data_IF_725911018190
#
_entry.id   IF_725911018190
#
_cell.length_a   1.000
_cell.length_b   1.000
_cell.length_c   1.000
_cell.angle_alpha   90.00
_cell.angle_beta   90.00
_cell.angle_gamma   90.00
#
_symmetry.space_group_name_H-M   'P 1'
#
loop_
_entity.id
_entity.type
_entity.pdbx_description
1 polymer ?
#
# COMPACT_ATOMS: atom_id res chain seq x y z
N UNK A 1 -51.98 12.58 -40.48
CA UNK A 1 -52.24 14.25 -41.14
C UNK A 1 -50.94 14.62 -41.84
N UNK A 2 -50.79 14.27 -42.65
CA UNK A 2 -50.47 15.32 -43.97
C UNK A 2 -50.32 16.71 -44.10
N UNK A 3 -49.34 16.88 -44.24
CA UNK A 3 -48.55 17.86 -45.46
C UNK A 3 -48.62 18.99 -45.52
N UNK A 4 -47.45 19.52 -46.08
CA UNK A 4 -47.06 19.84 -47.47
C UNK A 4 -45.82 20.58 -47.78
N UNK A 5 -45.94 20.14 -48.86
CA UNK A 5 -44.78 20.20 -49.94
C UNK A 5 -44.76 21.80 -50.95
N UNK A 6 -44.05 22.70 -51.16
CA UNK A 6 -44.06 23.56 -52.05
C UNK A 6 -43.10 23.52 -52.85
N UNK A 7 -42.60 23.72 -54.37
CA UNK A 7 -42.11 23.63 -55.29
C UNK A 7 -42.46 25.04 -56.14
N UNK A 8 -41.20 25.03 -56.87
CA UNK A 8 -40.81 26.25 -57.88
C UNK A 8 -40.99 27.92 -57.82
N UNK A 9 -39.88 28.63 -58.19
CA UNK A 9 -39.92 29.53 -59.34
C UNK A 9 -38.84 29.49 -59.79
N UNK A 10 -38.53 29.22 -61.36
CA UNK A 10 -37.51 29.62 -62.33
C UNK A 10 -37.24 30.93 -62.94
N UNK A 11 -36.64 31.52 -63.60
CA UNK A 11 -36.56 32.58 -64.38
C UNK A 11 -35.95 33.91 -64.26
N UNK A 12 -34.43 34.08 -64.66
CA UNK A 12 -33.92 35.01 -65.70
C UNK A 12 -34.70 36.53 -65.62
N UNK A 13 -33.30 36.52 -66.29
CA UNK A 13 -32.44 38.70 -66.94
C UNK A 13 -32.50 39.22 -66.02
N UNK A 14 -31.24 40.27 -65.89
CA UNK A 14 -30.23 40.09 -67.11
C UNK A 14 -29.84 41.21 -67.39
N UNK A 15 -28.40 41.30 -67.48
CA UNK A 15 -27.22 41.97 -68.38
C UNK A 15 -26.20 43.39 -67.62
N UNK A 16 -25.24 43.58 -67.88
CA UNK A 16 -24.68 43.24 -69.12
C UNK A 16 -23.16 44.23 -69.21
N UNK A 17 -21.98 43.63 -69.72
CA UNK A 17 -20.86 44.52 -70.03
C UNK A 17 -19.57 44.87 -69.37
N UNK A 18 -18.51 44.72 -69.83
CA UNK A 18 -17.14 45.62 -70.07
C UNK A 18 -16.00 44.45 -69.54
N UNK A 19 -15.46 43.39 -70.78
CA UNK A 19 -14.63 44.21 -71.88
C UNK A 19 -13.32 43.92 -70.82
N UNK A 20 -12.55 42.58 -71.13
CA UNK A 20 -11.29 42.17 -71.97
C UNK A 20 -9.88 43.05 -71.63
N UNK A 21 -9.07 42.16 -70.85
CA UNK A 21 -7.64 42.00 -70.87
C UNK A 21 -7.30 40.34 -71.04
N UNK A 22 -6.88 40.11 -71.83
CA UNK A 22 -6.08 40.30 -72.81
C UNK A 22 -4.64 39.78 -72.10
N UNK A 23 -4.30 38.57 -71.56
CA UNK A 23 -3.24 37.66 -71.80
C UNK A 23 -3.35 36.49 -71.98
N UNK A 24 -2.53 35.73 -72.74
CA UNK A 24 -2.43 34.60 -73.72
C UNK A 24 -1.66 33.87 -72.80
N UNK A 25 -1.88 32.30 -72.66
CA UNK A 25 -1.23 31.69 -72.32
C UNK A 25 -0.61 30.82 -71.27
N UNK A 26 -1.40 30.18 -70.60
CA UNK A 26 -1.30 28.15 -71.08
C UNK A 26 -2.69 27.61 -70.24
N UNK A 27 -3.47 26.18 -70.99
CA UNK A 27 -4.43 26.10 -70.60
C UNK A 27 -3.93 23.96 -70.92
N UNK A 28 -3.37 24.18 -69.32
CA UNK A 28 -3.97 22.85 -68.52
C UNK A 28 -3.83 23.48 -66.98
N UNK A 29 -5.09 23.84 -66.12
CA UNK A 29 -5.05 23.90 -65.35
C UNK A 29 -5.95 21.92 -64.70
N UNK A 30 -4.64 21.33 -64.82
CA UNK A 30 -5.31 20.28 -63.77
C UNK A 30 -5.47 20.91 -62.41
N UNK A 31 -6.07 20.66 -61.70
CA UNK A 31 -6.50 21.10 -60.19
C UNK A 31 -4.83 20.58 -59.76
N UNK A 32 -4.47 21.08 -58.70
CA UNK A 32 -3.54 20.94 -57.89
C UNK A 32 -3.86 19.26 -57.14
N UNK A 33 -3.50 18.05 -57.81
CA UNK A 33 -3.96 17.04 -56.95
C UNK A 33 -4.01 17.35 -55.54
N UNK A 34 -5.06 17.01 -54.60
CA UNK A 34 -4.60 16.90 -52.99
C UNK A 34 -3.77 16.36 -53.14
N UNK A 35 -3.04 16.54 -51.82
CA UNK A 35 -1.62 15.96 -51.79
C UNK A 35 -2.12 14.43 -51.39
N UNK A 36 -1.41 13.55 -51.53
CA UNK A 36 -1.49 12.10 -51.88
C UNK A 36 -1.07 11.90 -50.11
N UNK A 37 -2.22 11.24 -49.67
CA UNK A 37 -2.09 10.92 -48.08
C UNK A 37 -0.37 9.61 -47.82
N UNK A 38 -0.35 9.60 -48.78
CA UNK A 38 0.95 8.64 -48.71
C UNK A 38 2.01 9.41 -48.67
N UNK A 39 2.32 10.63 -48.97
CA UNK A 39 3.42 11.29 -48.90
C UNK A 39 3.82 12.00 -47.76
N UNK A 40 2.62 11.96 -46.74
CA UNK A 40 2.22 12.70 -45.81
C UNK A 40 3.28 11.90 -44.19
N UNK A 41 3.49 10.46 -44.94
CA UNK A 41 4.12 9.67 -43.52
C UNK A 41 5.29 9.16 -43.38
N UNK A 42 6.56 10.20 -43.65
CA UNK A 42 7.36 10.18 -44.54
C UNK A 42 8.58 11.15 -42.78
N UNK A 43 9.15 9.94 -42.13
CA UNK A 43 9.16 10.85 -40.66
C UNK A 43 10.64 11.66 -40.99
N UNK A 44 10.74 12.78 -40.43
CA UNK A 44 11.71 13.75 -40.93
C UNK A 44 12.90 13.82 -39.50
N UNK A 45 13.19 14.81 -39.17
CA UNK A 45 14.19 15.29 -37.78
C UNK A 45 13.11 16.23 -37.02
N UNK A 46 12.40 16.28 -37.60
CA UNK A 46 11.49 17.68 -36.48
C UNK A 46 9.80 17.11 -36.45
N UNK A 47 9.11 17.87 -35.74
CA UNK A 47 7.91 17.39 -35.34
C UNK A 47 6.75 16.82 -36.53
N UNK A 48 6.62 15.18 -36.31
CA UNK A 48 6.04 14.78 -37.74
C UNK A 48 4.40 14.00 -37.17
N UNK A 49 3.48 13.93 -37.76
CA UNK A 49 1.99 13.42 -37.51
C UNK A 49 1.93 11.91 -38.15
N UNK A 50 2.44 10.93 -37.88
CA UNK A 50 2.84 10.11 -38.79
C UNK A 50 1.35 8.58 -38.03
N UNK A 51 1.11 7.86 -39.17
CA UNK A 51 -0.06 7.33 -39.64
C UNK A 51 -0.10 6.14 -39.67
N UNK A 52 -0.03 5.04 -39.04
CA UNK A 52 -0.35 3.34 -39.09
C UNK A 52 -1.86 2.69 -40.11
N UNK A 53 -1.70 2.41 -40.08
CA UNK A 53 -2.81 1.11 -40.96
C UNK A 53 -3.55 0.42 -40.04
N UNK A 54 -4.05 -0.42 -40.39
CA UNK A 54 -4.82 -1.89 -40.05
C UNK A 54 -3.97 -2.92 -39.98
N UNK A 55 -2.78 -3.07 -40.06
CA UNK A 55 -1.96 -3.99 -40.28
C UNK A 55 -1.07 -3.90 -39.41
N UNK A 56 0.01 -4.91 -38.64
CA UNK A 56 1.35 -4.54 -38.25
C UNK A 56 2.59 -3.47 -38.83
N UNK A 57 2.15 -2.87 -38.43
CA UNK A 57 2.93 -1.22 -38.81
C UNK A 57 4.39 -1.64 -38.01
N UNK A 58 5.30 -0.63 -38.33
CA UNK A 58 6.64 0.04 -38.04
C UNK A 58 6.80 1.18 -38.44
N UNK A 59 7.19 2.41 -37.22
CA UNK A 59 6.80 3.79 -37.35
C UNK A 59 8.08 4.27 -36.31
N UNK A 60 8.57 5.04 -37.08
CA UNK A 60 9.54 5.82 -36.06
C UNK A 60 9.58 7.29 -36.65
N UNK A 61 9.34 8.54 -35.37
CA UNK A 61 9.64 9.75 -35.50
C UNK A 61 11.00 9.92 -35.79
N UNK A 62 11.92 9.38 -34.99
CA UNK A 62 13.20 10.28 -35.17
C UNK A 62 13.80 11.33 -34.11
N UNK A 63 13.23 12.41 -34.15
CA UNK A 63 13.44 13.98 -33.74
C UNK A 63 12.30 14.65 -33.55
N UNK A 64 12.39 15.36 -32.52
CA UNK A 64 10.97 16.10 -32.68
C UNK A 64 9.91 15.93 -31.99
N UNK A 65 9.22 16.76 -31.40
CA UNK A 65 7.61 16.24 -30.73
C UNK A 65 6.94 15.78 -31.87
N UNK A 66 6.96 14.55 -31.57
CA UNK A 66 5.97 13.66 -32.47
C UNK A 66 4.84 12.99 -32.55
N UNK A 67 4.12 12.69 -33.40
CA UNK A 67 2.53 11.84 -32.72
C UNK A 67 2.95 10.92 -33.97
N UNK A 68 2.51 9.91 -32.85
CA UNK A 68 2.53 8.26 -34.01
C UNK A 68 1.39 7.62 -33.29
N UNK A 69 0.63 7.10 -34.61
CA UNK A 69 -0.70 6.02 -34.33
C UNK A 69 -0.36 4.61 -34.81
N UNK A 70 -0.55 3.90 -34.23
CA UNK A 70 -0.88 2.41 -34.97
C UNK A 70 -1.87 1.97 -35.45
N UNK A 71 -3.17 2.41 -34.87
CA UNK A 71 -4.52 2.02 -35.18
C UNK A 71 -5.00 0.26 -34.59
N UNK A 72 -4.49 -0.18 -35.77
CA UNK A 72 -4.81 -1.89 -35.39
C UNK A 72 -3.61 -3.08 -35.92
N UNK A 73 -3.94 -3.98 -35.42
CA UNK A 73 -2.60 -4.85 -35.70
C UNK A 73 -1.93 -4.97 -34.58
N UNK A 74 -0.49 -5.53 -34.65
CA UNK A 74 0.86 -5.62 -33.63
C UNK A 74 1.68 -4.62 -34.05
N UNK A 75 1.84 -3.32 -33.86
CA UNK A 75 2.52 -2.26 -33.95
C UNK A 75 3.55 -2.20 -33.46
N UNK A 76 5.01 -1.68 -34.18
CA UNK A 76 5.89 -0.77 -33.40
C UNK A 76 5.93 0.47 -33.52
N UNK A 77 5.56 1.40 -32.36
CA UNK A 77 5.54 2.52 -32.41
C UNK A 77 7.37 3.17 -31.71
N UNK A 78 8.25 3.59 -32.54
CA UNK A 78 9.33 4.68 -31.90
C UNK A 78 9.49 6.02 -31.71
N UNK A 79 8.88 6.74 -30.71
CA UNK A 79 9.25 8.19 -30.90
C UNK A 79 10.11 8.61 -30.73
N UNK A 80 11.50 8.52 -30.61
CA UNK A 80 12.82 9.09 -31.26
C UNK A 80 13.16 9.81 -29.79
N UNK A 81 13.28 11.04 -30.06
CA UNK A 81 13.84 11.87 -29.23
C UNK A 81 13.57 13.65 -29.37
N UNK A 82 12.27 13.47 -28.41
CA UNK A 82 11.91 15.25 -28.04
C UNK A 82 10.59 14.56 -27.47
N UNK A 83 9.45 15.21 -27.10
CA UNK A 83 8.47 15.35 -26.45
C UNK A 83 7.13 14.67 -26.99
N UNK A 84 6.99 13.16 -27.14
CA UNK A 84 6.42 12.51 -28.07
C UNK A 84 4.92 12.23 -27.59
N UNK A 85 4.28 11.92 -28.77
CA UNK A 85 2.85 11.21 -28.36
C UNK A 85 2.40 10.12 -29.11
N UNK A 86 2.43 8.67 -28.56
CA UNK A 86 2.46 6.96 -29.44
C UNK A 86 1.30 6.71 -28.91
N UNK A 87 0.47 5.94 -29.96
CA UNK A 87 -0.93 5.80 -29.12
C UNK A 87 -0.76 4.32 -30.40
N UNK A 88 -0.95 3.13 -29.57
CA UNK A 88 -0.83 1.84 -30.40
C UNK A 88 -2.09 1.55 -31.12
N UNK A 89 -3.08 1.34 -30.03
CA UNK A 89 -5.00 1.29 -30.81
C UNK A 89 -5.06 -0.50 -30.19
N UNK A 90 -5.60 -1.50 -31.26
CA UNK A 90 -6.01 -2.58 -31.08
C UNK A 90 -4.61 -3.38 -31.49
N UNK A 91 -4.17 -4.50 -31.04
CA UNK A 91 -3.28 -5.22 -30.93
C UNK A 91 -2.59 -5.84 -29.96
N UNK A 92 -1.19 -6.24 -30.22
CA UNK A 92 -0.59 -6.01 -29.07
C UNK A 92 0.76 -5.47 -29.70
N UNK A 93 0.83 -4.65 -29.37
CA UNK A 93 1.49 -2.70 -29.63
C UNK A 93 3.00 -2.66 -28.79
N UNK A 94 3.83 -2.64 -29.52
CA UNK A 94 5.09 -2.10 -28.40
C UNK A 94 5.28 -0.21 -28.97
N UNK A 95 5.27 0.46 -27.64
CA UNK A 95 5.43 1.71 -27.67
C UNK A 95 6.89 1.79 -27.29
N UNK A 96 7.85 2.77 -27.64
CA UNK A 96 9.19 3.62 -27.50
C UNK A 96 8.93 4.59 -27.42
N UNK A 97 9.26 5.63 -26.28
CA UNK A 97 9.53 7.20 -26.42
C UNK A 97 10.62 7.30 -26.83
N UNK A 98 11.67 6.80 -25.95
CA UNK A 98 13.26 6.69 -26.25
C UNK A 98 14.17 7.88 -25.43
N UNK A 99 13.82 9.37 -25.77
CA UNK A 99 14.14 10.21 -25.24
C UNK A 99 13.28 11.67 -25.12
N UNK A 100 13.08 12.00 -23.95
CA UNK A 100 12.27 13.49 -23.92
C UNK A 100 11.38 13.02 -22.65
N UNK A 101 10.14 14.00 -22.63
CA UNK A 101 8.80 13.56 -22.16
C UNK A 101 7.70 13.01 -22.83
N UNK A 102 7.77 11.77 -22.57
CA UNK A 102 6.74 10.80 -23.49
C UNK A 102 5.48 10.73 -23.35
N UNK A 103 4.09 10.44 -23.93
CA UNK A 103 2.96 10.28 -24.17
C UNK A 103 2.47 9.25 -24.64
N UNK A 104 2.51 8.04 -23.79
CA UNK A 104 2.05 6.43 -24.35
C UNK A 104 0.95 5.96 -24.02
N UNK A 105 -0.02 5.42 -24.67
CA UNK A 105 -1.01 4.86 -24.80
C UNK A 105 -1.02 3.43 -25.39
N UNK A 106 -1.61 2.42 -24.51
CA UNK A 106 -1.60 1.05 -25.53
C UNK A 106 -2.97 0.70 -25.80
N UNK A 107 -4.04 1.64 -25.54
CA UNK A 107 -5.10 1.27 -25.87
C UNK A 107 -5.81 -0.32 -25.23
N UNK A 108 -5.84 -1.15 -26.22
CA UNK A 108 -6.25 -2.94 -25.95
C UNK A 108 -5.62 -3.81 -26.86
N UNK A 109 -5.26 -4.47 -25.60
CA UNK A 109 -4.32 -5.79 -26.28
C UNK A 109 -3.33 -5.37 -25.40
N UNK A 110 -2.43 -6.27 -25.56
CA UNK A 110 -1.35 -6.71 -24.10
C UNK A 110 -0.09 -6.29 -25.19
N UNK A 111 -0.04 -4.71 -24.46
CA UNK A 111 0.83 -3.79 -25.05
C UNK A 111 2.25 -4.08 -24.25
N UNK A 112 3.05 -3.42 -24.59
CA UNK A 112 4.08 -2.95 -23.64
C UNK A 112 5.15 -1.54 -24.59
N UNK A 113 4.97 -0.54 -23.54
CA UNK A 113 5.36 0.57 -23.18
C UNK A 113 6.60 0.49 -22.49
N UNK A 114 7.53 1.31 -23.14
CA UNK A 114 8.92 1.22 -22.61
C UNK A 114 9.17 3.33 -22.55
N UNK A 115 9.77 3.91 -21.21
CA UNK A 115 9.94 5.34 -21.52
C UNK A 115 11.03 5.47 -21.76
N UNK A 116 12.02 4.87 -21.47
CA UNK A 116 13.70 4.72 -21.06
C UNK A 116 14.22 6.28 -20.72
N UNK A 117 14.56 7.49 -21.56
CA UNK A 117 15.10 8.42 -20.56
C UNK A 117 13.81 9.60 -20.46
N UNK A 118 13.45 10.06 -19.26
CA UNK A 118 12.70 11.21 -19.45
C UNK A 118 11.78 11.48 -18.20
N UNK A 119 10.34 12.30 -18.36
CA UNK A 119 9.56 11.98 -17.35
C UNK A 119 8.27 11.57 -18.29
N UNK A 120 7.81 10.54 -18.20
CA UNK A 120 7.14 9.89 -19.19
C UNK A 120 5.50 9.36 -18.49
N UNK A 121 4.89 9.79 -19.50
CA UNK A 121 3.38 9.26 -18.99
C UNK A 121 2.41 7.65 -19.84
N UNK A 122 2.30 6.55 -19.32
CA UNK A 122 1.91 5.29 -19.63
C UNK A 122 0.93 4.86 -19.01
N UNK A 123 -0.18 4.81 -20.07
CA UNK A 123 -1.55 4.21 -20.20
C UNK A 123 -1.79 2.34 -20.97
N UNK A 124 -1.33 1.40 -20.00
CA UNK A 124 -1.77 0.36 -20.77
C UNK A 124 -3.12 -0.02 -21.21
N UNK A 125 -4.34 0.24 -20.45
CA UNK A 125 -5.86 0.49 -20.50
C UNK A 125 -6.10 -0.93 -20.84
N UNK A 126 -6.85 -1.97 -21.50
CA UNK A 126 -7.25 -2.66 -21.89
C UNK A 126 -6.85 -3.99 -21.90
N UNK A 127 -5.92 -4.91 -20.88
CA UNK A 127 -5.10 -5.90 -21.10
C UNK A 127 -3.94 -5.98 -20.76
N UNK A 128 -3.26 -7.60 -20.92
CA UNK A 128 -1.88 -7.44 -20.20
C UNK A 128 -0.75 -6.74 -20.43
N UNK A 129 -0.41 -5.81 -19.79
CA UNK A 129 0.07 -4.40 -20.16
C UNK A 129 1.73 -4.86 -19.54
N UNK A 130 2.34 -5.04 -20.44
CA UNK A 130 3.94 -4.21 -19.32
C UNK A 130 4.57 -3.11 -19.84
N UNK A 131 4.47 -2.20 -18.45
CA UNK A 131 5.04 -1.00 -18.78
C UNK A 131 6.55 -0.99 -17.47
N UNK A 132 7.60 0.40 -18.58
CA UNK A 132 8.80 0.67 -17.96
C UNK A 132 9.21 1.75 -18.12
N UNK A 133 9.16 2.82 -16.34
CA UNK A 133 9.23 4.03 -16.71
C UNK A 133 10.71 4.36 -17.31
N UNK A 134 11.73 3.70 -16.55
CA UNK A 134 13.41 3.90 -17.38
C UNK A 134 13.99 4.78 -15.83
N UNK A 135 14.44 5.99 -16.55
CA UNK A 135 14.61 7.05 -16.03
C UNK A 135 14.25 8.35 -15.71
N UNK A 136 13.95 8.83 -14.62
CA UNK A 136 13.28 10.51 -14.74
C UNK A 136 11.65 10.01 -13.72
N UNK A 137 10.93 10.72 -13.34
CA UNK A 137 9.85 10.48 -12.53
C UNK A 137 8.61 10.36 -13.07
N UNK A 138 8.49 9.36 -13.70
CA UNK A 138 7.58 8.21 -14.26
C UNK A 138 6.14 8.57 -13.76
N UNK A 139 4.82 8.49 -14.88
CA UNK A 139 3.23 8.01 -14.66
C UNK A 139 3.03 6.78 -14.67
N UNK A 140 2.92 6.14 -14.68
CA UNK A 140 2.68 4.53 -15.21
C UNK A 140 0.94 3.83 -14.83
N UNK A 141 -0.06 3.93 -15.58
CA UNK A 141 -1.36 3.48 -15.76
C UNK A 141 -1.50 2.12 -16.17
N UNK A 142 -1.90 0.88 -15.39
CA UNK A 142 -2.07 -0.33 -15.70
C UNK A 142 -3.40 -0.29 -16.84
N UNK A 143 -4.37 -0.26 -16.00
CA UNK A 143 -5.99 -0.54 -16.03
C UNK A 143 -7.03 -1.46 -15.67
N UNK A 144 -7.12 -2.34 -16.97
CA UNK A 144 -7.91 -3.73 -16.74
C UNK A 144 -7.04 -4.51 -17.20
N UNK A 145 -7.12 -5.50 -16.68
CA UNK A 145 -6.46 -6.74 -16.59
C UNK A 145 -4.79 -6.75 -15.50
N UNK A 146 -4.34 -8.14 -15.76
CA UNK A 146 -3.16 -8.28 -14.76
C UNK A 146 -1.91 -7.58 -15.49
N UNK A 147 -1.55 -6.46 -15.09
CA UNK A 147 -0.49 -5.85 -15.37
C UNK A 147 1.00 -5.88 -15.17
N UNK A 148 1.72 -5.50 -15.56
CA UNK A 148 3.20 -5.37 -14.58
C UNK A 148 4.01 -3.83 -15.29
N UNK A 149 4.11 -3.26 -14.01
CA UNK A 149 4.53 -1.89 -14.19
C UNK A 149 5.83 -1.86 -12.63
N UNK A 150 7.05 -1.18 -14.04
CA UNK A 150 8.62 -1.18 -13.41
C UNK A 150 9.11 0.37 -13.38
N UNK A 151 9.41 0.79 -11.97
CA UNK A 151 9.51 2.13 -12.29
C UNK A 151 11.00 2.22 -12.89
N UNK A 152 11.77 1.86 -12.31
CA UNK A 152 13.38 1.52 -12.49
C UNK A 152 14.39 2.65 -11.43
N UNK A 153 14.21 3.97 -11.80
CA UNK A 153 14.90 4.95 -11.58
C UNK A 153 14.43 6.35 -11.17
N UNK A 154 14.89 6.61 -10.02
CA UNK A 154 14.21 8.00 -9.84
C UNK A 154 12.81 7.51 -9.11
N UNK A 155 11.99 8.48 -7.88
CA UNK A 155 10.52 8.63 -8.24
C UNK A 155 9.65 8.74 -8.74
N UNK A 156 8.60 7.41 -9.00
CA UNK A 156 7.61 6.94 -9.70
C UNK A 156 6.14 6.55 -9.11
N UNK A 157 5.19 7.16 -9.99
CA UNK A 157 3.76 7.10 -9.88
C UNK A 157 3.49 5.71 -10.67
N UNK A 158 2.75 4.36 -9.73
CA UNK A 158 1.96 3.65 -10.47
C UNK A 158 0.51 3.11 -9.78
N UNK A 159 -0.09 2.79 -11.05
CA UNK A 159 -1.07 2.87 -10.73
C UNK A 159 -1.71 1.26 -11.56
N UNK A 160 -1.53 0.55 -10.65
CA UNK A 160 -1.94 -0.74 -11.30
C UNK A 160 -3.70 -0.98 -11.95
N UNK A 161 -4.69 -0.70 -10.98
CA UNK A 161 -5.76 -0.31 -11.66
C UNK A 161 -7.02 -1.45 -11.09
N UNK A 162 -6.68 -2.63 -11.99
CA UNK A 162 -8.22 -3.57 -11.59
C UNK A 162 -7.35 -4.95 -12.24
N UNK A 163 -7.76 -5.99 -11.77
CA UNK A 163 -6.76 -7.02 -11.47
C UNK A 163 -5.62 -7.14 -11.00
N UNK A 164 -5.13 -8.54 -10.74
CA UNK A 164 -4.02 -8.74 -9.74
C UNK A 164 -3.17 -8.72 -10.82
N UNK A 165 -1.90 -7.15 -9.87
CA UNK A 165 -1.03 -6.58 -10.76
C UNK A 165 0.45 -6.35 -10.32
N UNK A 166 1.59 -6.99 -10.89
CA UNK A 166 2.97 -6.57 -11.03
C UNK A 166 3.23 -5.53 -10.74
N UNK A 167 4.00 -4.96 -9.43
CA UNK A 167 4.43 -3.63 -9.59
C UNK A 167 5.69 -3.68 -8.52
N UNK A 168 7.09 -3.00 -9.29
CA UNK A 168 8.72 -3.05 -8.87
C UNK A 168 8.55 -1.24 -8.72
N UNK A 169 9.12 -1.16 -7.95
CA UNK A 169 9.39 0.57 -7.82
C UNK A 169 11.06 0.77 -7.88
N UNK A 170 11.86 0.18 -7.76
CA UNK A 170 13.48 -0.04 -7.92
C UNK A 170 14.02 0.98 -7.25
N UNK A 171 14.48 2.05 -7.76
CA UNK A 171 15.22 2.72 -7.35
C UNK A 171 14.66 3.97 -7.11
N UNK A 172 14.03 4.43 -5.50
CA UNK A 172 13.50 5.61 -6.24
C UNK A 172 12.46 6.29 -4.59
N UNK A 173 11.73 7.36 -4.02
CA UNK A 173 10.95 7.10 -3.24
C UNK A 173 9.80 7.13 -4.36
N UNK A 174 8.72 5.51 -4.53
CA UNK A 174 7.70 5.60 -5.16
C UNK A 174 6.65 5.71 -4.39
N UNK A 175 5.73 5.60 -5.57
CA UNK A 175 4.31 5.56 -5.07
C UNK A 175 3.30 4.75 -5.77
N UNK A 176 3.27 3.82 -5.18
CA UNK A 176 1.98 2.22 -6.14
C UNK A 176 1.31 2.32 -5.13
N UNK A 177 0.05 1.92 -6.25
CA UNK A 177 -2.08 1.82 -5.88
C UNK A 177 -1.90 0.47 -6.58
N UNK A 178 -2.41 -0.01 -5.92
CA UNK A 178 -2.99 -1.92 -6.48
C UNK A 178 -4.36 -1.68 -6.61
N UNK A 179 -5.02 -0.57 -6.03
CA UNK A 179 -6.70 -0.23 -6.06
C UNK A 179 -7.45 -1.66 -6.12
N UNK A 180 -7.79 -2.69 -6.57
CA UNK A 180 -8.56 -3.66 -7.12
C UNK A 180 -8.01 -5.24 -7.55
N UNK A 181 -7.56 -5.93 -6.56
CA UNK A 181 -6.93 -7.04 -7.19
C UNK A 181 -5.90 -7.82 -6.30
N UNK A 182 -5.83 -8.82 -6.40
CA UNK A 182 -4.56 -9.42 -5.58
C UNK A 182 -3.18 -9.16 -6.07
N UNK A 183 -2.81 -7.77 -5.73
CA UNK A 183 -1.35 -7.43 -6.10
C UNK A 183 -0.33 -7.19 -5.71
N UNK A 184 0.81 -7.07 -6.13
CA UNK A 184 2.27 -7.89 -5.83
C UNK A 184 2.51 -6.61 -5.83
N UNK A 185 3.39 -5.87 -5.33
CA UNK A 185 4.26 -4.29 -4.83
C UNK A 185 4.86 -4.57 -4.42
N UNK A 186 6.30 -4.44 -4.48
CA UNK A 186 7.94 -4.11 -4.33
C UNK A 186 8.59 -2.70 -4.87
N UNK A 187 8.68 -2.37 -3.31
CA UNK A 187 9.20 -0.91 -3.50
C UNK A 187 10.88 -1.04 -3.79
N UNK A 188 11.66 -1.60 -3.31
CA UNK A 188 12.65 -1.76 -3.32
C UNK A 188 13.69 -0.30 -2.37
N UNK A 189 14.52 0.28 -2.94
CA UNK A 189 15.67 1.13 -2.22
C UNK A 189 14.87 2.44 -2.64
N UNK A 190 14.71 3.05 -0.98
CA UNK A 190 14.03 4.51 -1.30
C UNK A 190 12.66 4.61 -0.22
N UNK A 191 12.21 5.51 0.06
CA UNK A 191 10.82 6.12 1.03
C UNK A 191 9.99 5.76 -0.01
N UNK A 192 9.02 4.35 0.03
CA UNK A 192 8.14 4.12 -0.66
C UNK A 192 6.53 4.41 -0.22
N UNK A 193 6.05 4.61 -1.04
CA UNK A 193 4.50 4.66 -0.68
C UNK A 193 3.42 3.63 -0.97
N UNK A 194 2.58 2.69 -0.36
CA UNK A 194 2.21 1.92 -1.14
C UNK A 194 0.86 1.34 -0.46
N UNK A 195 -0.40 1.14 -1.17
CA UNK A 195 -1.65 1.00 -0.84
C UNK A 195 -2.21 -0.09 -2.35
N UNK A 196 -2.12 -1.45 -1.15
CA UNK A 196 -2.68 -2.70 -1.79
C UNK A 196 -4.58 -2.64 -2.54
N UNK A 197 -5.11 -1.71 -1.15
CA UNK A 197 -6.71 -1.34 -1.70
C UNK A 197 -7.49 -2.43 -1.34
N UNK A 198 -7.80 -2.97 -2.57
CA UNK A 198 -8.94 -4.46 -2.18
C UNK A 198 -8.10 -5.22 -2.58
N UNK A 199 -8.49 -6.66 -1.95
CA UNK A 199 -8.52 -7.90 -2.01
C UNK A 199 -7.31 -8.78 -1.41
N UNK A 200 -6.41 -10.07 -1.78
CA UNK A 200 -5.49 -9.93 -0.42
C UNK A 200 -4.63 -9.68 -1.30
N UNK A 201 -3.64 -8.16 -0.55
CA UNK A 201 -2.57 -7.69 -1.32
C UNK A 201 -1.19 -8.48 -0.51
N UNK A 202 0.21 -8.37 -1.48
CA UNK A 202 1.33 -8.77 -1.16
C UNK A 202 2.16 -7.82 -1.12
N UNK A 203 2.74 -7.02 0.06
CA UNK A 203 3.73 -5.82 -0.41
C UNK A 203 5.06 -6.13 0.71
N UNK A 204 6.38 -5.65 -0.16
CA UNK A 204 7.96 -5.22 0.27
C UNK A 204 8.34 -4.08 0.03
N UNK A 205 8.38 -3.40 1.30
CA UNK A 205 8.86 -1.95 1.21
C UNK A 205 10.77 -1.94 0.54
N UNK A 206 11.64 -2.66 1.21
CA UNK A 206 12.76 -2.86 1.11
C UNK A 206 13.69 -1.90 2.06
N UNK A 207 14.57 -1.31 1.85
CA UNK A 207 15.31 -0.43 2.26
C UNK A 207 15.12 0.82 1.86
N UNK A 208 14.61 1.50 3.34
CA UNK A 208 13.96 2.92 3.55
C UNK A 208 13.12 3.10 4.75
N UNK A 209 12.59 4.37 4.83
CA UNK A 209 11.55 4.31 5.65
C UNK A 209 10.19 4.33 5.21
N UNK A 210 9.47 3.23 4.80
CA UNK A 210 8.14 2.92 4.15
C UNK A 210 7.36 3.20 5.16
N UNK A 211 5.86 3.43 3.61
CA UNK A 211 4.76 3.45 4.06
C UNK A 211 3.78 2.56 3.75
N UNK A 212 2.90 1.57 4.30
CA UNK A 212 2.25 0.54 3.63
C UNK A 212 1.04 0.83 4.08
N UNK A 213 -0.22 0.38 3.24
CA UNK A 213 -1.65 0.22 3.46
C UNK A 213 -2.12 -1.08 2.80
N UNK A 214 -2.71 -1.75 3.36
CA UNK A 214 -2.99 -3.07 3.48
C UNK A 214 -4.67 -2.45 2.85
N UNK A 215 -5.55 -2.03 3.38
CA UNK A 215 -6.72 -1.71 2.80
C UNK A 215 -7.95 -2.64 3.06
N UNK A 216 -8.45 -3.66 1.98
CA UNK A 216 -9.69 -4.83 2.48
C UNK A 216 -8.84 -5.99 1.93
N UNK A 217 -8.94 -7.23 2.86
CA UNK A 217 -8.40 -7.97 2.07
C UNK A 217 -7.66 -9.10 3.49
N UNK A 218 -6.83 -9.91 3.48
CA UNK A 218 -5.89 -10.68 4.17
C UNK A 218 -4.41 -10.36 3.76
N UNK A 219 -3.81 -9.15 4.18
CA UNK A 219 -2.43 -8.48 3.59
C UNK A 219 -1.81 -9.12 3.63
N UNK A 220 -0.41 -9.21 2.96
CA UNK A 220 0.73 -9.78 3.61
C UNK A 220 1.99 -8.32 3.74
N UNK A 221 2.33 -8.07 4.39
CA UNK A 221 3.23 -6.92 4.53
C UNK A 221 4.72 -7.15 5.10
N UNK A 222 5.84 -6.84 4.40
CA UNK A 222 7.46 -6.43 5.02
C UNK A 222 7.75 -5.21 4.93
N UNK A 223 8.38 -4.50 6.00
CA UNK A 223 8.80 -3.09 5.77
C UNK A 223 10.09 -3.67 5.63
N UNK A 224 10.84 -4.47 5.67
CA UNK A 224 12.52 -4.60 5.81
C UNK A 224 13.17 -3.49 6.51
N UNK A 225 14.17 -2.96 5.82
CA UNK A 225 14.95 -2.35 6.06
C UNK A 225 14.76 -0.68 6.20
N UNK A 226 14.53 -0.11 7.82
CA UNK A 226 14.28 1.43 7.88
C UNK A 226 13.34 1.20 8.89
N UNK A 227 12.61 2.55 9.20
CA UNK A 227 11.55 3.16 10.37
C UNK A 227 10.12 2.58 9.41
N UNK A 228 9.45 1.74 9.36
CA UNK A 228 8.40 1.51 9.04
C UNK A 228 7.16 1.75 9.40
N UNK A 229 6.32 2.20 8.50
CA UNK A 229 4.39 2.49 9.29
C UNK A 229 3.90 1.56 8.15
N UNK A 230 3.28 0.69 8.50
CA UNK A 230 1.94 -0.38 8.39
C UNK A 230 1.69 -0.46 9.03
N UNK A 231 0.03 -0.16 7.91
CA UNK A 231 -1.50 -0.18 8.31
C UNK A 231 -1.94 -1.77 7.28
N UNK A 232 -2.62 -2.34 8.01
CA UNK A 232 -3.17 -3.82 7.59
C UNK A 232 -4.55 -3.30 7.17
N UNK A 233 -5.22 -2.87 7.89
CA UNK A 233 -6.88 -2.42 7.62
C UNK A 233 -7.99 -3.31 7.67
N UNK A 234 -8.60 -3.59 6.88
CA UNK A 234 -10.05 -5.08 7.32
C UNK A 234 -9.13 -6.51 6.58
N UNK A 235 -9.68 -7.53 7.55
CA UNK A 235 -9.44 -8.70 7.63
C UNK A 235 -8.33 -9.17 8.06
N UNK A 236 -8.00 -10.55 8.18
CA UNK A 236 -6.68 -11.19 8.88
C UNK A 236 -5.16 -10.93 8.14
N UNK A 237 -4.92 -9.53 8.76
CA UNK A 237 -3.33 -9.52 8.41
C UNK A 237 -1.90 -10.01 8.82
N UNK A 238 -1.26 -9.98 7.70
CA UNK A 238 -0.03 -10.69 8.40
C UNK A 238 0.86 -9.93 7.81
N UNK A 239 1.76 -8.90 9.11
CA UNK A 239 2.60 -7.57 9.14
C UNK A 239 3.95 -8.09 9.92
N UNK A 240 5.05 -7.75 9.33
CA UNK A 240 6.55 -7.89 9.60
C UNK A 240 7.41 -6.20 9.43
N UNK A 241 7.45 -6.36 10.50
CA UNK A 241 8.38 -4.50 10.53
C UNK A 241 10.06 -4.34 9.93
N UNK A 242 10.90 -5.53 10.44
CA UNK A 242 11.79 -5.50 9.79
C UNK A 242 13.24 -5.05 10.87
N UNK A 243 14.04 -4.58 10.17
CA UNK A 243 15.19 -3.93 11.29
C UNK A 243 14.51 -2.28 11.03
N UNK A 244 14.25 -1.70 12.17
CA UNK A 244 14.24 -0.19 12.20
C UNK A 244 13.02 -0.04 13.52
N UNK A 245 12.73 1.07 13.87
CA UNK A 245 11.92 1.21 14.80
C UNK A 245 10.52 1.61 14.18
N UNK A 246 9.57 0.40 14.26
CA UNK A 246 8.31 0.52 12.97
C UNK A 246 7.06 0.73 13.87
N UNK A 247 5.77 1.12 13.04
CA UNK A 247 4.74 0.79 13.63
C UNK A 247 3.49 0.04 12.47
N UNK A 248 3.38 -0.45 13.17
CA UNK A 248 2.52 -1.92 12.96
C UNK A 248 0.79 -1.67 13.73
N UNK A 249 0.30 -1.01 12.45
CA UNK A 249 -1.36 -0.98 13.02
C UNK A 249 -2.29 -2.49 12.45
N UNK A 250 -2.69 -3.41 13.37
CA UNK A 250 -3.57 -4.29 13.09
C UNK A 250 -4.84 -3.85 12.18
N UNK A 251 -5.72 -2.83 12.76
CA UNK A 251 -7.22 -2.96 12.34
C UNK A 251 -8.05 -3.91 12.46
N UNK A 252 -9.19 -4.21 11.60
CA UNK A 252 -10.18 -4.77 12.00
C UNK A 252 -9.91 -6.58 11.06
N UNK A 253 -9.86 -7.56 12.53
CA UNK A 253 -9.78 -8.91 11.78
C UNK A 253 -9.13 -10.02 13.33
N UNK A 254 -8.04 -10.51 12.28
CA UNK A 254 -7.40 -11.33 13.40
C UNK A 254 -6.01 -11.52 12.98
N UNK A 255 -5.06 -10.49 13.45
CA UNK A 255 -3.81 -9.90 12.64
C UNK A 255 -2.52 -10.67 13.41
N UNK A 256 -1.92 -10.71 12.52
CA UNK A 256 -0.55 -11.61 13.09
C UNK A 256 0.84 -10.26 12.73
N UNK A 257 1.30 -9.69 13.57
CA UNK A 257 1.92 -8.42 13.76
C UNK A 257 3.71 -9.31 14.40
N UNK A 258 4.25 -8.89 13.45
CA UNK A 258 6.09 -9.06 14.34
C UNK A 258 6.76 -7.61 14.16
N UNK A 259 7.66 -7.15 15.17
CA UNK A 259 8.22 -6.27 15.02
C UNK A 259 9.70 -6.54 14.51
N UNK A 260 10.04 -7.25 14.66
CA UNK A 260 11.56 -7.33 14.12
C UNK A 260 12.59 -7.28 14.97
N UNK A 261 13.52 -6.28 14.45
CA UNK A 261 14.78 -5.77 15.33
C UNK A 261 14.75 -4.10 15.35
N UNK A 262 14.52 -3.52 16.59
CA UNK A 262 14.63 -2.08 16.65
C UNK A 262 13.50 -2.18 17.62
N UNK A 263 12.98 -0.77 17.84
CA UNK A 263 12.28 -0.56 18.92
C UNK A 263 10.85 -0.54 18.67
N UNK A 264 9.93 -1.40 18.57
CA UNK A 264 9.03 -1.03 17.63
C UNK A 264 7.42 -1.10 18.97
N UNK A 265 6.83 -0.51 17.80
CA UNK A 265 5.12 -0.19 18.36
C UNK A 265 4.30 -0.95 17.66
N UNK A 266 3.70 -2.17 18.15
CA UNK A 266 2.57 -2.95 17.70
C UNK A 266 0.95 -2.74 18.11
N UNK A 267 -0.22 -2.09 17.73
CA UNK A 267 -0.92 -2.00 17.89
C UNK A 267 -2.27 -3.27 16.98
N UNK A 268 -2.39 -4.13 17.69
CA UNK A 268 -3.39 -4.98 16.82
C UNK A 268 -5.12 -4.39 16.98
N UNK A 269 -5.59 -3.35 17.52
CA UNK A 269 -6.61 -3.09 17.05
C UNK A 269 -7.99 -3.62 17.78
N UNK A 270 -8.85 -4.48 16.60
CA UNK A 270 -9.79 -4.81 16.60
C UNK A 270 -9.82 -6.49 16.22
N UNK A 271 -9.61 -7.17 16.87
CA UNK A 271 -9.96 -8.76 16.80
C UNK A 271 -9.04 -9.38 17.88
N UNK A 272 -8.67 -10.45 17.71
CA UNK A 272 -8.11 -11.32 18.19
C UNK A 272 -6.25 -11.42 17.87
N UNK A 273 -5.77 -10.88 18.16
CA UNK A 273 -4.69 -10.44 17.02
C UNK A 273 -3.30 -11.48 18.12
N UNK A 274 -2.21 -11.58 17.44
CA UNK A 274 -0.78 -12.18 17.70
C UNK A 274 -0.03 -11.09 17.22
N UNK A 275 0.17 -10.91 18.53
CA UNK A 275 1.95 -9.60 18.49
C UNK A 275 2.94 -10.01 18.95
N UNK A 276 4.29 -9.76 18.59
CA UNK A 276 5.84 -10.38 18.83
C UNK A 276 6.80 -9.01 18.47
N UNK A 277 7.12 -8.36 19.61
CA UNK A 277 8.07 -7.51 19.48
C UNK A 277 9.41 -8.00 18.55
N UNK A 278 10.58 -8.67 19.11
CA UNK A 278 11.30 -9.07 18.36
C UNK A 278 12.56 -8.85 19.32
N UNK A 279 13.59 -8.15 18.78
CA UNK A 279 14.38 -7.82 19.62
C UNK A 279 14.89 -6.31 19.76
N UNK A 280 14.74 -5.11 21.12
CA UNK A 280 14.87 -4.16 21.31
C UNK A 280 13.92 -3.87 22.29
N UNK A 281 13.54 -2.52 22.57
CA UNK A 281 12.46 -2.24 23.58
C UNK A 281 11.14 -1.67 22.95
N UNK A 282 9.78 -2.54 23.19
CA UNK A 282 8.87 -2.58 22.39
C UNK A 282 7.77 -2.54 22.86
N UNK A 283 6.87 -1.48 22.50
CA UNK A 283 5.63 -1.15 22.34
C UNK A 283 4.06 -2.47 22.07
N UNK A 284 3.91 -3.69 22.67
CA UNK A 284 2.50 -4.01 22.61
C UNK A 284 0.95 -3.85 23.17
N UNK A 285 0.43 -3.48 21.66
CA UNK A 285 -1.14 -2.71 22.46
C UNK A 285 -2.05 -4.08 21.63
N UNK A 286 -2.95 -4.33 22.42
CA UNK A 286 -4.47 -5.12 21.78
C UNK A 286 -4.38 -6.52 21.44
N UNK A 287 -3.42 -7.64 21.99
CA UNK A 287 -3.15 -8.68 21.60
C UNK A 287 -3.82 -10.17 22.44
N UNK A 288 -4.33 -10.44 21.91
CA UNK A 288 -4.76 -11.83 22.38
C UNK A 288 -3.26 -12.46 22.89
N UNK A 289 -2.32 -12.90 21.96
CA UNK A 289 -1.39 -13.23 22.20
C UNK A 289 -0.16 -11.73 22.27
N UNK A 290 0.54 -11.53 23.25
CA UNK A 290 1.81 -11.01 22.81
C UNK A 290 2.69 -10.83 23.68
N UNK A 291 3.64 -11.30 22.79
CA UNK A 291 5.41 -11.75 23.21
C UNK A 291 6.27 -10.85 22.99
N UNK A 292 7.11 -9.48 23.96
CA UNK A 292 7.99 -8.90 23.87
C UNK A 292 9.33 -9.16 23.35
N UNK A 293 10.02 -10.41 23.75
CA UNK A 293 10.73 -10.66 23.06
C UNK A 293 12.03 -10.33 23.48
N UNK A 294 13.15 -9.80 23.40
CA UNK A 294 14.30 -9.45 24.24
C UNK A 294 14.28 -7.97 23.65
N UNK A 295 14.62 -7.50 25.23
CA UNK A 295 14.80 -5.77 25.69
C UNK A 295 14.09 -5.67 26.38
N UNK A 296 13.67 -4.19 27.01
CA UNK A 296 12.41 -3.85 28.24
C UNK A 296 11.17 -3.42 27.30
N UNK A 297 10.45 -4.23 27.50
CA UNK A 297 9.28 -4.14 26.83
C UNK A 297 8.16 -3.67 27.37
N UNK A 298 6.85 -2.77 26.67
CA UNK A 298 5.62 -3.01 27.29
C UNK A 298 4.43 -3.10 27.29
N UNK A 299 3.42 -3.92 27.38
CA UNK A 299 2.61 -4.73 27.26
C UNK A 299 1.24 -4.07 27.50
N UNK A 300 0.52 -3.51 26.83
CA UNK A 300 -0.75 -3.01 26.86
C UNK A 300 -2.14 -3.65 26.91
N UNK A 301 -3.06 -4.04 27.61
CA UNK A 301 -4.24 -4.58 27.43
C UNK A 301 -5.11 -3.71 28.09
N UNK A 302 -5.96 -3.58 27.06
CA UNK A 302 -7.63 -2.12 27.01
C UNK A 302 -8.34 -3.52 27.39
N UNK A 303 -9.71 -3.33 27.83
CA UNK A 303 -10.80 -4.06 28.48
C UNK A 303 -11.51 -4.50 27.38
N UNK A 304 -11.25 -5.08 26.18
CA UNK A 304 -11.54 -5.19 25.12
C UNK A 304 -11.36 -6.50 24.30
N UNK A 305 -10.31 -7.16 24.93
CA UNK A 305 -9.73 -8.37 24.22
C UNK A 305 -10.44 -9.76 25.26
N UNK A 306 -10.79 -10.67 24.94
CA UNK A 306 -11.09 -12.05 25.51
C UNK A 306 -10.16 -12.30 26.85
N UNK A 307 -10.85 -12.83 27.85
CA UNK A 307 -10.58 -13.31 29.18
C UNK A 307 -9.54 -14.09 29.33
N UNK A 308 -8.73 -14.43 27.97
CA UNK A 308 -7.77 -15.58 27.93
C UNK A 308 -6.72 -15.66 27.22
N UNK A 309 -5.88 -13.55 27.23
CA UNK A 309 -5.21 -13.73 26.56
C UNK A 309 -4.09 -13.77 27.15
N UNK A 310 -2.69 -13.81 26.61
CA UNK A 310 -1.21 -14.78 26.82
C UNK A 310 -0.07 -13.63 27.02
N UNK A 311 0.47 -13.17 27.55
CA UNK A 311 1.10 -12.31 27.62
C UNK A 311 2.82 -12.92 28.42
N UNK A 312 3.71 -12.49 27.17
CA UNK A 312 4.83 -12.83 27.09
C UNK A 312 6.32 -11.67 27.19
N UNK A 313 6.57 -11.50 28.18
CA UNK A 313 7.49 -10.32 28.30
C UNK A 313 8.55 -10.67 27.92
N UNK A 314 9.61 -11.42 27.80
CA UNK A 314 10.88 -12.28 26.88
C UNK A 314 11.98 -11.61 28.04
N UNK A 315 12.91 -11.60 27.41
CA UNK A 315 14.35 -11.31 27.97
C UNK A 315 14.67 -10.22 28.34
N UNK A 316 14.57 -9.63 29.28
CA UNK A 316 14.81 -7.88 29.86
C UNK A 316 14.31 -7.45 31.18
N UNK A 317 13.57 -6.41 31.31
CA UNK A 317 12.45 -5.72 32.33
C UNK A 317 11.66 -5.07 31.69
N UNK A 318 10.91 -5.98 31.81
CA UNK A 318 9.66 -5.42 31.34
C UNK A 318 8.02 -5.44 31.71
N UNK A 319 7.31 -4.15 31.50
CA UNK A 319 6.31 -3.53 31.20
C UNK A 319 5.12 -4.17 31.17
N UNK A 320 3.83 -4.83 32.08
CA UNK A 320 2.61 -5.03 32.00
C UNK A 320 1.43 -4.09 32.29
N UNK A 321 0.81 -3.19 31.61
CA UNK A 321 -0.06 -2.81 32.12
C UNK A 321 -1.94 -2.98 31.55
N UNK A 322 -1.97 -2.78 32.37
CA UNK A 322 -3.44 -3.56 32.14
C UNK A 322 -4.60 -2.52 32.73
N UNK A 323 -5.35 -2.06 31.45
CA UNK A 323 -6.64 -1.49 32.01
C UNK A 323 -8.12 -1.69 31.97
N UNK A 324 -8.83 -1.53 33.11
CA UNK A 324 -10.06 -2.18 32.90
C UNK A 324 -11.20 -1.24 33.02
N UNK A 325 -12.12 -1.49 32.25
CA UNK A 325 -13.38 -0.05 31.89
C UNK A 325 -14.71 -0.41 32.34
N UNK A 326 -14.73 -1.32 33.26
CA UNK A 326 -15.86 -2.03 33.48
C UNK A 326 -16.23 -2.64 35.19
N UNK A 327 -17.43 -2.04 35.71
CA UNK A 327 -18.21 -2.45 36.86
C UNK A 327 -17.85 -3.70 37.16
N UNK A 328 -17.39 -4.70 37.89
CA UNK A 328 -17.84 -6.27 37.24
C UNK A 328 -16.80 -6.80 36.45
N UNK A 329 -16.07 -6.66 35.74
CA UNK A 329 -14.74 -7.41 35.10
C UNK A 329 -14.01 -8.48 35.58
N UNK A 330 -14.21 -9.32 35.21
CA UNK A 330 -13.47 -10.54 35.41
C UNK A 330 -12.35 -10.93 34.75
N UNK A 331 -11.42 -10.49 34.57
CA UNK A 331 -10.35 -10.51 33.86
C UNK A 331 -8.98 -11.69 34.20
N UNK A 332 -8.82 -12.33 33.02
CA UNK A 332 -7.82 -13.19 33.67
C UNK A 332 -7.04 -13.91 33.00
N UNK A 333 -5.78 -12.48 32.38
CA UNK A 333 -4.77 -13.02 31.28
C UNK A 333 -3.89 -13.92 32.40
N UNK A 334 -3.18 -14.87 31.11
CA UNK A 334 -2.27 -15.36 31.53
C UNK A 334 -0.73 -14.91 31.57
N UNK A 335 0.17 -14.88 32.32
CA UNK A 335 1.03 -13.79 32.00
C UNK A 335 2.30 -14.79 32.50
N UNK A 336 2.97 -15.20 31.13
CA UNK A 336 4.11 -16.16 31.07
C UNK A 336 5.29 -15.83 30.75
N UNK A 337 5.62 -14.39 31.66
CA UNK A 337 6.93 -14.41 32.09
C UNK A 337 7.30 -13.67 33.35
N UNK A 338 8.14 -14.11 34.50
CA UNK A 338 8.92 -13.40 35.09
C UNK A 338 10.25 -13.20 35.69
N UNK A 339 11.01 -14.34 34.52
CA UNK A 339 12.42 -14.52 34.31
C UNK A 339 13.29 -13.34 34.12
N UNK A 340 13.68 -12.26 34.30
CA UNK A 340 14.79 -11.85 33.54
C UNK A 340 16.07 -12.43 33.66
N UNK A 341 16.58 -12.64 32.32
CA UNK A 341 17.78 -13.06 32.27
C UNK A 341 18.85 -12.19 32.71
N UNK A 342 18.54 -10.61 32.77
CA UNK A 342 19.36 -9.63 33.33
C UNK A 342 18.95 -9.20 34.84
N UNK A 343 19.54 -8.01 35.12
CA UNK A 343 19.10 -7.61 36.33
C UNK A 343 18.48 -6.26 36.34
N UNK A 344 17.20 -6.86 36.55
CA UNK A 344 15.74 -5.96 37.17
C UNK A 344 14.45 -6.88 38.05
N UNK A 345 13.39 -6.15 38.33
CA UNK A 345 12.30 -6.99 38.37
C UNK A 345 11.41 -6.40 37.51
N UNK A 346 10.73 -6.83 37.00
CA UNK A 346 9.57 -6.83 35.55
C UNK A 346 8.52 -6.12 36.93
N UNK A 347 7.70 -5.40 35.95
CA UNK A 347 6.73 -4.51 36.88
C UNK A 347 5.18 -4.86 35.99
N UNK A 348 4.13 -4.80 37.18
CA UNK A 348 3.05 -5.09 36.85
C UNK A 348 2.04 -4.14 37.05
N UNK A 349 1.78 -3.37 36.59
CA UNK A 349 0.65 -1.92 36.30
C UNK A 349 -0.65 -2.67 35.86
N UNK A 350 -1.65 -1.86 37.28
CA UNK A 350 -2.66 -2.27 36.60
C UNK A 350 -3.53 -0.75 36.97
N UNK A 351 -4.51 -0.36 36.27
CA UNK A 351 -5.38 1.06 36.05
C UNK A 351 -6.60 0.38 36.47
N UNK A 352 -7.56 1.05 37.45
CA UNK A 352 -8.91 1.23 37.73
C UNK A 352 -9.24 1.93 37.25
N UNK A 353 -10.87 2.41 36.33
CA UNK A 353 -11.27 3.47 35.81
C UNK A 353 -11.89 4.76 37.08
N UNK A 354 -12.06 5.34 36.97
CA UNK A 354 -12.57 6.74 38.42
C UNK A 354 -13.79 6.30 38.23
N UNK A 355 -14.18 6.16 39.33
CA UNK A 355 -15.58 6.11 40.07
C UNK A 355 -15.73 4.58 40.87
N UNK A 356 -14.61 3.60 40.44
CA UNK A 356 -14.73 2.76 40.94
C UNK A 356 -14.09 2.62 42.36
N UNK A 357 -14.98 1.74 43.68
CA UNK A 357 -14.57 2.41 44.92
C UNK A 357 -13.61 0.57 45.05
N UNK A 358 -12.69 0.94 45.11
CA UNK A 358 -11.60 -0.68 44.97
C UNK A 358 -11.89 -1.12 46.80
N UNK A 359 -12.90 -0.21 47.47
CA UNK A 359 -13.32 -0.93 48.50
C UNK A 359 -15.16 -1.46 48.50
N UNK A 360 -15.83 -1.34 47.57
CA UNK A 360 -17.22 -1.88 47.43
C UNK A 360 -17.87 -2.12 46.20
N UNK A 361 -16.39 -2.65 45.20
CA UNK A 361 -16.80 -3.24 44.00
C UNK A 361 -15.99 -4.10 44.00
N UNK A 362 -16.17 -5.12 43.26
CA UNK A 362 -15.63 -6.90 42.77
C UNK A 362 -14.97 -6.86 41.55
N UNK A 363 -13.93 -5.75 41.16
CA UNK A 363 -13.23 -5.88 40.12
C UNK A 363 -12.21 -6.65 40.73
N UNK A 364 -11.81 -8.44 40.16
CA UNK A 364 -11.27 -9.37 40.20
C UNK A 364 -9.96 -9.54 39.29
N UNK A 365 -8.39 -8.90 39.10
CA UNK A 365 -7.37 -9.35 38.36
C UNK A 365 -6.76 -10.79 38.53
N UNK A 366 -7.29 -11.97 38.31
CA UNK A 366 -6.93 -13.36 38.37
C UNK A 366 -5.26 -13.37 37.33
N UNK A 367 -4.35 -13.48 37.91
CA UNK A 367 -3.34 -13.51 37.13
C UNK A 367 -2.46 -15.18 37.36
N UNK A 368 -2.31 -15.64 36.54
CA UNK A 368 -1.97 -17.19 36.03
C UNK A 368 -0.68 -17.05 36.34
N UNK A 369 0.57 -17.52 36.95
CA UNK A 369 1.86 -17.14 36.38
C UNK A 369 1.92 -18.25 35.79
N UNK A 370 2.75 -18.38 34.67
CA UNK A 370 3.53 -19.33 33.91
C UNK A 370 4.08 -20.46 34.81
N UNK A 371 3.96 -21.70 34.22
CA UNK A 371 5.58 -22.57 35.09
C UNK A 371 6.80 -21.85 35.72
N UNK A 372 7.63 -20.89 34.56
CA UNK A 372 8.87 -20.50 35.18
C UNK A 372 8.75 -19.15 35.57
N UNK A 373 8.25 -18.32 35.93
CA UNK A 373 8.01 -17.13 36.84
C UNK A 373 8.91 -17.22 38.07
N UNK A 374 9.14 -15.55 38.18
CA UNK A 374 10.27 -15.40 39.10
C UNK A 374 9.50 -14.06 40.43
N UNK A 375 10.33 -13.76 41.09
CA UNK A 375 9.60 -12.44 42.21
C UNK A 375 9.20 -11.11 41.24
N UNK A 376 8.30 -10.79 41.21
CA UNK A 376 7.45 -9.27 40.67
C UNK A 376 6.92 -8.10 41.52
N UNK A 377 7.25 -6.99 41.11
CA UNK A 377 6.33 -5.91 41.90
C UNK A 377 5.15 -5.01 41.10
N UNK A 378 3.92 -6.01 41.82
CA UNK A 378 2.60 -5.30 41.20
C UNK A 378 2.62 -3.87 42.14
N UNK A 379 2.37 -3.02 40.88
CA UNK A 379 1.51 -1.75 41.33
C UNK A 379 0.17 -1.47 41.15
N UNK A 380 -0.38 -1.49 41.68
CA UNK A 380 -2.48 -1.06 41.67
C UNK A 380 -2.40 0.06 41.84
N UNK A 381 -2.83 1.13 40.81
CA UNK A 381 -3.11 2.23 40.66
C UNK A 381 -4.57 2.67 40.33
N UNK A 382 -5.08 2.86 41.78
CA UNK A 382 -6.49 3.98 41.76
C UNK A 382 -6.93 4.95 41.63
N UNK A 383 -7.97 6.02 41.40
CA UNK A 383 -7.98 7.13 41.42
C UNK A 383 -7.78 7.76 42.38
N UNK A 384 -7.57 6.88 43.93
CA UNK A 384 -7.26 8.03 45.63
C UNK A 384 -5.62 7.47 45.63
N UNK A 385 -4.51 6.65 44.82
CA UNK A 385 -3.68 6.73 44.65
C UNK A 385 -2.40 5.44 44.45
N UNK A 386 -1.69 4.93 44.34
CA UNK A 386 -0.86 4.07 43.87
C UNK A 386 -0.33 3.47 44.94
N UNK A 387 -0.54 1.61 44.74
CA UNK A 387 -0.48 1.20 45.79
C UNK A 387 0.65 -0.09 45.29
N UNK A 388 1.57 0.00 46.32
CA UNK A 388 2.59 -1.10 45.78
C UNK A 388 2.59 -2.39 46.23
N UNK A 389 2.23 -3.33 45.74
CA UNK A 389 2.41 -5.21 46.05
C UNK A 389 3.44 -5.81 45.70
N UNK A 390 4.25 -5.85 46.34
CA UNK A 390 5.58 -7.10 46.36
C UNK A 390 5.21 -8.07 46.04
N UNK A 391 4.93 -8.80 45.71
CA UNK A 391 4.91 -10.44 44.78
C UNK A 391 6.50 -10.78 45.07
N UNK A 392 6.36 -12.10 45.66
CA UNK A 392 7.23 -12.68 45.71
C UNK A 392 7.20 -14.42 45.77
N UNK A 393 8.07 -14.78 45.28
CA UNK A 393 8.14 -16.44 44.94
C UNK A 393 8.58 -16.99 45.76
N UNK A 394 7.95 -18.11 46.83
CA UNK A 394 8.28 -19.12 47.44
C UNK A 394 6.79 -19.73 48.25
N UNK A 395 6.05 -20.05 48.35
CA UNK A 395 4.88 -20.80 48.98
C UNK A 395 4.06 -19.62 49.12
N UNK A 396 2.81 -19.49 48.89
CA UNK A 396 1.90 -18.81 49.22
C UNK A 396 1.42 -19.41 50.70
N UNK A 397 1.73 -18.74 51.99
CA UNK A 397 1.23 -18.72 52.93
C UNK A 397 0.09 -17.94 53.24
N UNK A 398 -0.45 -17.02 52.70
CA UNK A 398 -1.24 -16.13 52.61
C UNK A 398 -2.06 -15.30 51.76
N UNK A 399 -3.19 -15.53 51.15
CA UNK A 399 -3.73 -14.82 50.03
C UNK A 399 -3.93 -13.40 50.45
N UNK A 400 -2.81 -12.73 49.97
CA UNK A 400 -3.09 -10.97 50.27
C UNK A 400 -4.25 -10.05 49.86
N UNK A 401 -5.22 -10.13 50.55
CA UNK A 401 -6.00 -8.77 50.48
C UNK A 401 -5.45 -7.58 50.92
N UNK A 402 -5.34 -6.91 49.77
CA UNK A 402 -4.92 -5.53 49.80
C UNK A 402 -5.99 -5.00 50.10
N UNK A 403 -6.56 -4.32 50.90
CA UNK A 403 -7.86 -3.77 51.04
C UNK A 403 -9.04 -4.10 50.20
N UNK A 404 -10.17 -4.97 50.13
CA UNK A 404 -11.06 -5.42 49.07
C UNK A 404 -10.43 -5.83 47.90
N UNK A 405 -9.65 -5.50 47.04
CA UNK A 405 -8.87 -6.30 46.06
C UNK A 405 -8.71 -7.44 46.01
N UNK A 406 -9.63 -8.43 45.54
CA UNK A 406 -8.95 -9.89 45.70
C UNK A 406 -8.39 -10.18 44.15
N UNK A 407 -7.17 -9.64 44.55
CA UNK A 407 -6.29 -10.59 43.32
C UNK A 407 -6.19 -11.66 43.95
N UNK A 408 -6.91 -13.23 42.98
CA UNK A 408 -6.98 -14.14 43.37
C UNK A 408 -5.90 -14.96 42.32
N UNK A 409 -4.51 -14.83 42.74
CA UNK A 409 -3.46 -15.68 41.96
C UNK A 409 -4.24 -17.19 41.77
N UNK A 410 -4.69 -17.63 40.68
CA UNK A 410 -4.86 -19.51 40.39
C UNK A 410 -3.60 -20.07 40.77
N UNK A 411 -3.17 -20.82 41.82
CA UNK A 411 -2.17 -22.03 41.27
C UNK A 411 -2.85 -23.29 40.87
N UNK A 412 -1.98 -23.54 39.49
CA UNK A 412 -2.81 -24.70 39.11
C UNK A 412 -2.03 -25.83 40.68
N UNK A 413 -2.99 -26.56 41.42
CA UNK A 413 -2.71 -27.61 42.25
C UNK A 413 -2.39 -28.85 41.03
N UNK A 414 -0.86 -28.62 41.52
CA UNK A 414 -0.51 -30.22 40.66
C UNK A 414 -0.51 -31.23 41.70
N UNK A 415 -1.61 -32.57 41.61
CA UNK A 415 -1.53 -33.60 42.34
C UNK A 415 -0.68 -34.06 42.32
N UNK A 416 -0.38 -34.21 43.95
CA UNK A 416 0.89 -35.20 44.33
C UNK A 416 1.00 -36.01 43.83
#
# INVERSE_FOLDING_TARGET
MFALMALLTLGLLGGLIGLFDGDSDDSTGEPNPEPNPEEENIPTDGNDDLLGTAANDLINGLKGDDVLRGLSGDDTLDGGAGDDVLRGGAGADRLIGSTGSDHMIGDTGNDVLLGRDGNDTMYGSDGFDALNGGSGSDEMYGGNGEDTLIGAADGDFMDGGSNDDDMFGQDGDDTMLGSFGNDSMEGNFGNDSMDGGQNDDSMSGGPGDDLMLGGSGNDTMSGDDGDDGLIGGEGNDSMGGGDGADVLLGGEGNDTLYGGTGNDTLDGQAGADSLRGGEGDDGLINGVYMNGGAGNDVLWLLDQLPANATLVGGDGVDGFEIFLSGENSTFIPTIEDFVPTGAGAEILGVTLPAGIDPNADTTSVVITPGTNAADAMVQVQTANGTFDVALIKNGITNGFTVDNVAMVIAAETQAA
#
